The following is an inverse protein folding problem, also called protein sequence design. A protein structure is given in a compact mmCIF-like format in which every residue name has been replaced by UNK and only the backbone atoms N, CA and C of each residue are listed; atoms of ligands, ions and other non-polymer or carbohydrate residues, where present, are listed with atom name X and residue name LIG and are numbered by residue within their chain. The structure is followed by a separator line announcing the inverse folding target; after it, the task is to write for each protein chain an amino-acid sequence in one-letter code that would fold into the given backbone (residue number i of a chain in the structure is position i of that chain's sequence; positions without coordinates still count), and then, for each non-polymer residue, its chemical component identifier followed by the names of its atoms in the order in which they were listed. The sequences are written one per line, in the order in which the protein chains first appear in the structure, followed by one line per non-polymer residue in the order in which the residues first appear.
data_IF_661221769595
#
_entry.id   IF_661221769595
#
_cell.length_a   1.000
_cell.length_b   1.000
_cell.length_c   1.000
_cell.angle_alpha   90.00
_cell.angle_beta   90.00
_cell.angle_gamma   90.00
#
_symmetry.space_group_name_H-M   'P 1'
#
loop_
_entity.id
_entity.type
_entity.pdbx_description
1 polymer ?
#
# COMPACT_ATOMS: atom_id res chain seq x y z
N UNK A 1 -12.60 -33.96 58.26
CA UNK A 1 -10.85 -34.43 57.90
C UNK A 1 -10.79 -34.81 56.34
N UNK A 2 -10.88 -36.41 56.16
CA UNK A 2 -11.36 -36.47 54.54
C UNK A 2 -11.94 -36.33 53.89
N UNK A 3 -13.18 -36.04 54.45
CA UNK A 3 -14.28 -35.35 53.79
C UNK A 3 -14.00 -33.55 52.67
N UNK A 4 -13.70 -33.10 54.29
CA UNK A 4 -12.93 -31.25 53.47
C UNK A 4 -11.59 -31.59 52.46
N UNK A 5 -10.62 -32.70 52.75
CA UNK A 5 -10.10 -32.75 51.89
C UNK A 5 -10.66 -32.85 50.67
N UNK A 6 -11.57 -34.30 50.71
CA UNK A 6 -12.23 -34.52 49.06
C UNK A 6 -12.94 -32.94 49.17
N UNK A 7 -13.97 -32.18 49.45
CA UNK A 7 -13.86 -31.25 48.79
C UNK A 7 -13.22 -30.29 48.43
N UNK A 8 -12.27 -30.37 48.99
CA UNK A 8 -10.83 -29.01 48.42
C UNK A 8 -11.20 -29.37 47.42
N UNK A 9 -10.45 -30.84 46.68
CA UNK A 9 -10.03 -31.53 45.49
C UNK A 9 -10.91 -31.02 44.46
N UNK A 10 -12.29 -31.29 45.20
CA UNK A 10 -13.30 -31.03 43.71
C UNK A 10 -13.30 -29.72 43.53
N UNK A 11 -13.22 -28.36 44.08
CA UNK A 11 -13.46 -27.50 44.22
C UNK A 11 -12.63 -26.96 43.38
N UNK A 12 -11.08 -27.47 43.33
CA UNK A 12 -9.64 -26.85 42.78
C UNK A 12 -9.95 -27.74 41.31
N UNK A 13 -10.38 -29.30 41.53
CA UNK A 13 -10.99 -29.19 39.88
C UNK A 13 -11.62 -28.30 39.40
N UNK A 14 -12.91 -27.89 39.61
CA UNK A 14 -13.68 -26.76 39.17
C UNK A 14 -13.23 -25.66 38.46
N UNK A 15 -12.52 -25.21 39.76
CA UNK A 15 -11.55 -23.62 39.23
C UNK A 15 -10.68 -24.34 38.17
N UNK A 16 -10.01 -25.75 37.94
CA UNK A 16 -9.20 -25.76 36.83
C UNK A 16 -9.16 -25.87 36.01
N UNK A 17 -10.72 -26.37 35.30
CA UNK A 17 -11.85 -26.40 34.31
C UNK A 17 -12.74 -25.52 33.41
N UNK A 18 -12.45 -24.09 34.47
CA UNK A 18 -13.19 -22.89 34.24
C UNK A 18 -11.91 -22.30 33.17
N UNK A 19 -10.74 -22.49 34.13
CA UNK A 19 -9.19 -21.96 33.30
C UNK A 19 -9.22 -22.84 31.97
N UNK A 20 -9.12 -24.08 32.00
CA UNK A 20 -9.13 -24.71 31.15
C UNK A 20 -10.14 -24.29 29.84
N UNK A 21 -11.32 -23.92 29.90
CA UNK A 21 -12.55 -23.64 29.28
C UNK A 21 -12.35 -22.16 28.86
N UNK A 22 -11.66 -21.07 29.52
CA UNK A 22 -11.72 -19.87 29.52
C UNK A 22 -10.05 -19.65 27.75
N UNK A 23 -9.15 -20.18 28.29
CA UNK A 23 -8.10 -20.78 27.37
C UNK A 23 -8.74 -21.47 26.69
N UNK A 24 -9.25 -22.19 26.20
CA UNK A 24 -9.94 -22.30 24.51
C UNK A 24 -10.16 -21.10 24.32
N UNK A 25 -11.39 -20.87 24.96
CA UNK A 25 -12.41 -19.74 24.50
C UNK A 25 -11.59 -18.23 23.65
N UNK A 26 -10.58 -18.76 24.18
CA UNK A 26 -9.55 -17.36 23.80
C UNK A 26 -8.79 -17.90 22.54
N UNK A 27 -8.39 -18.85 22.40
CA UNK A 27 -7.42 -19.82 21.33
C UNK A 27 -8.56 -19.58 20.06
N UNK A 28 -9.83 -20.36 20.75
CA UNK A 28 -11.10 -20.18 19.36
C UNK A 28 -11.49 -19.07 18.86
N UNK A 29 -11.59 -17.94 20.00
CA UNK A 29 -12.01 -16.64 19.56
C UNK A 29 -10.26 -15.92 18.63
N UNK A 30 -9.11 -16.40 18.70
CA UNK A 30 -8.11 -15.98 18.19
C UNK A 30 -7.97 -16.41 16.26
N UNK A 31 -8.14 -18.09 16.14
CA UNK A 31 -8.40 -18.58 15.27
C UNK A 31 -9.46 -18.31 14.25
N UNK A 32 -10.88 -17.84 14.54
CA UNK A 32 -11.98 -17.40 14.22
C UNK A 32 -11.28 -15.51 13.50
N UNK A 33 -10.29 -14.89 14.16
CA UNK A 33 -10.13 -13.77 13.83
C UNK A 33 -8.95 -13.82 12.61
N UNK A 34 -8.02 -14.74 12.63
CA UNK A 34 -7.16 -15.15 11.74
C UNK A 34 -7.86 -15.33 10.43
N UNK A 35 -8.98 -16.00 10.60
CA UNK A 35 -9.70 -16.95 9.73
C UNK A 35 -10.61 -16.34 8.81
N UNK A 36 -10.92 -14.84 9.36
CA UNK A 36 -12.02 -13.96 9.04
C UNK A 36 -11.15 -12.89 8.34
N UNK A 37 -10.11 -12.58 8.76
CA UNK A 37 -9.09 -11.61 8.14
C UNK A 37 -8.04 -11.95 6.86
N UNK A 38 -8.35 -13.58 6.86
CA UNK A 38 -7.88 -14.09 5.51
C UNK A 38 -8.90 -14.46 4.87
N UNK A 39 -10.20 -14.51 4.96
CA UNK A 39 -11.21 -14.39 4.05
C UNK A 39 -11.41 -13.07 3.71
N UNK A 40 -11.10 -12.16 4.24
CA UNK A 40 -11.18 -11.11 3.74
C UNK A 40 -10.55 -10.38 3.38
N UNK A 41 -8.86 -10.60 3.55
CA UNK A 41 -7.99 -9.76 2.95
C UNK A 41 -7.60 -10.77 2.22
N UNK A 42 -8.17 -12.04 1.82
CA UNK A 42 -7.36 -12.83 0.94
C UNK A 42 -7.03 -12.21 -0.28
N UNK A 43 -5.94 -12.82 -0.54
CA UNK A 43 -4.97 -12.88 -1.92
C UNK A 43 -5.58 -12.00 -3.33
N UNK A 44 -6.20 -10.65 -3.12
CA UNK A 44 -6.41 -9.95 -4.35
C UNK A 44 -5.47 -9.83 -5.14
N UNK A 45 -5.07 -10.46 -6.36
CA UNK A 45 -3.46 -10.60 -7.05
C UNK A 45 -4.56 -9.19 -7.87
N UNK A 46 -4.48 -7.87 -7.33
CA UNK A 46 -4.70 -7.03 -8.05
C UNK A 46 -3.71 -6.74 -9.25
N UNK A 47 -4.15 -7.11 -10.47
CA UNK A 47 -3.71 -7.05 -11.96
C UNK A 47 -3.21 -5.44 -12.43
N UNK A 48 -1.84 -4.91 -12.30
CA UNK A 48 -1.56 -3.87 -12.15
C UNK A 48 -2.21 -3.37 -13.50
N UNK A 49 -2.32 -1.94 -13.95
CA UNK A 49 -2.79 -1.47 -15.10
C UNK A 49 -1.82 -1.67 -16.34
N UNK A 50 -1.69 -1.82 -17.60
CA UNK A 50 -0.90 -2.31 -18.31
C UNK A 50 -0.11 -0.96 -18.81
N UNK A 51 1.26 -0.55 -19.63
CA UNK A 51 1.90 0.34 -19.30
C UNK A 51 1.49 1.00 -21.17
N UNK A 52 0.83 1.74 -21.47
CA UNK A 52 -0.07 2.56 -22.32
C UNK A 52 0.60 3.32 -22.95
N UNK A 53 1.56 4.29 -22.09
CA UNK A 53 2.67 5.56 -22.95
C UNK A 53 3.95 4.95 -22.62
N UNK A 54 4.75 5.13 -23.86
CA UNK A 54 5.96 4.85 -24.27
C UNK A 54 7.14 5.46 -23.64
N UNK A 55 6.71 6.67 -23.29
CA UNK A 55 7.48 7.97 -22.54
C UNK A 55 8.00 6.88 -21.27
N UNK A 56 7.20 6.19 -20.52
CA UNK A 56 7.11 5.66 -19.31
C UNK A 56 7.86 4.32 -19.30
N UNK A 57 8.59 4.16 -20.61
CA UNK A 57 9.30 3.19 -21.03
C UNK A 57 10.68 3.20 -20.84
N UNK A 58 10.71 4.67 -21.27
CA UNK A 58 12.55 5.49 -21.50
C UNK A 58 12.96 5.46 -20.39
N UNK A 59 14.81 5.53 -20.72
CA UNK A 59 15.32 5.68 -19.36
C UNK A 59 15.58 7.55 -19.32
N UNK A 60 15.73 7.88 -17.88
CA UNK A 60 15.93 9.17 -17.61
C UNK A 60 16.81 10.27 -18.35
N UNK A 61 17.75 9.16 -19.00
CA UNK A 61 19.47 10.11 -19.45
C UNK A 61 18.52 10.25 -21.35
N UNK A 62 17.63 9.50 -21.70
CA UNK A 62 17.27 9.79 -23.10
C UNK A 62 15.96 11.08 -23.03
N UNK A 63 15.04 10.66 -21.66
CA UNK A 63 13.66 11.93 -21.59
C UNK A 63 14.94 13.05 -21.41
N UNK A 64 15.70 13.56 -20.63
CA UNK A 64 16.53 14.73 -20.67
C UNK A 64 16.83 15.10 -21.82
N UNK A 65 17.62 14.24 -22.67
CA UNK A 65 18.18 14.75 -24.02
C UNK A 65 16.94 15.19 -25.06
N UNK A 66 16.19 14.16 -24.79
CA UNK A 66 14.87 14.76 -25.90
C UNK A 66 14.56 16.07 -25.08
N UNK A 67 14.16 16.16 -24.23
CA UNK A 67 13.38 17.88 -23.76
C UNK A 67 14.58 18.80 -24.02
N UNK A 68 15.75 18.55 -24.14
CA UNK A 68 16.76 19.53 -24.51
C UNK A 68 16.92 20.01 -25.66
N UNK A 69 16.33 18.67 -26.63
CA UNK A 69 16.20 18.72 -27.98
C UNK A 69 14.94 18.81 -28.25
N UNK A 70 13.90 19.60 -27.59
CA UNK A 70 13.12 19.81 -27.78
C UNK A 70 11.69 18.78 -28.62
N UNK A 71 11.94 17.42 -28.55
CA UNK A 71 11.43 16.40 -28.91
C UNK A 71 9.88 15.91 -28.30
N UNK A 72 9.69 16.39 -26.86
CA UNK A 72 9.05 16.50 -25.71
C UNK A 72 9.36 16.92 -24.71
N UNK A 73 7.86 17.69 -24.16
CA UNK A 73 8.11 18.89 -22.90
C UNK A 73 8.61 18.40 -21.63
N UNK A 74 8.69 19.40 -20.81
CA UNK A 74 9.33 18.41 -19.18
C UNK A 74 7.59 18.13 -18.89
N UNK A 75 6.76 18.98 -19.34
CA UNK A 75 5.11 19.36 -18.47
C UNK A 75 4.75 17.73 -18.99
N UNK A 76 5.03 17.34 -20.79
CA UNK A 76 4.18 15.92 -20.62
C UNK A 76 4.74 15.05 -20.03
N UNK A 77 6.02 14.76 -19.85
CA UNK A 77 6.87 13.79 -18.90
C UNK A 77 6.31 13.72 -17.65
N UNK A 78 6.21 15.29 -16.71
CA UNK A 78 5.69 14.88 -15.70
C UNK A 78 4.05 14.70 -15.29
N UNK A 79 3.56 15.20 -16.04
CA UNK A 79 1.70 14.61 -16.30
C UNK A 79 1.76 13.39 -16.77
N UNK A 80 2.51 12.04 -17.65
CA UNK A 80 2.49 11.19 -18.10
C UNK A 80 2.89 10.20 -16.74
N UNK A 81 4.01 10.31 -15.66
CA UNK A 81 3.93 9.75 -14.59
C UNK A 81 3.40 10.15 -13.63
N UNK A 82 2.76 11.50 -13.18
CA UNK A 82 1.65 11.72 -12.63
C UNK A 82 0.67 10.95 -12.49
N UNK A 83 0.08 10.76 -13.90
CA UNK A 83 -1.01 10.32 -14.27
C UNK A 83 -1.03 8.75 -14.06
N UNK A 84 -0.05 8.22 -14.45
CA UNK A 84 0.53 6.55 -14.20
C UNK A 84 0.63 6.23 -12.38
N UNK A 85 1.18 7.11 -11.66
CA UNK A 85 1.04 7.11 -10.34
C UNK A 85 -0.13 6.78 -9.42
N UNK A 86 -1.01 7.82 -9.97
CA UNK A 86 -2.57 8.46 -9.63
C UNK A 86 -3.17 6.79 -10.02
N UNK A 87 -3.23 6.05 -11.40
CA UNK A 87 -3.24 5.08 -11.74
C UNK A 87 -3.52 3.78 -11.00
N UNK A 88 -2.02 4.09 -10.66
CA UNK A 88 -1.40 3.00 -9.65
C UNK A 88 -2.13 3.14 -8.15
N UNK A 89 -2.47 3.89 -7.46
CA UNK A 89 -2.34 4.36 -5.87
C UNK A 89 -3.72 2.80 -5.04
N UNK A 90 -4.30 2.73 -5.93
CA UNK A 90 -5.80 2.01 -5.58
C UNK A 90 -5.24 0.36 -5.48
N UNK A 91 -4.22 -0.04 -6.00
CA UNK A 91 -3.62 -1.28 -6.32
C UNK A 91 -2.48 -1.38 -4.95
N UNK A 92 -1.39 -0.28 -5.45
CA UNK A 92 -0.26 -0.21 -4.53
C UNK A 92 -0.35 0.65 -3.65
N UNK A 93 -1.09 1.21 -3.27
CA UNK A 93 -0.98 2.91 -2.13
C UNK A 93 0.06 3.49 -1.98
N UNK A 94 0.75 3.73 -2.86
CA UNK A 94 2.64 4.08 -3.25
C UNK A 94 2.38 5.48 -2.43
N UNK A 95 2.10 6.62 -2.27
CA UNK A 95 2.10 7.46 -1.77
C UNK A 95 0.83 8.27 -0.75
N UNK A 96 1.13 9.14 0.60
CA UNK A 96 0.28 9.39 1.55
C UNK A 96 -0.18 11.10 1.20
N UNK A 97 0.75 11.40 0.13
CA UNK A 97 0.23 12.90 -0.17
C UNK A 97 0.51 13.55 -1.52
N UNK A 98 -0.20 14.49 -2.09
CA UNK A 98 0.61 14.69 -3.86
C UNK A 98 0.80 16.04 -3.90
N UNK A 99 1.79 16.43 -4.52
CA UNK A 99 2.29 17.22 -4.76
C UNK A 99 2.35 17.37 -6.37
N UNK A 100 1.91 16.89 -7.40
CA UNK A 100 1.92 16.59 -8.81
C UNK A 100 1.83 17.98 -9.38
N UNK A 101 0.42 18.63 -8.90
CA UNK A 101 0.16 20.03 -9.25
C UNK A 101 1.30 21.08 -9.43
N UNK A 102 1.88 21.20 -8.41
CA UNK A 102 3.43 21.94 -8.18
C UNK A 102 4.33 21.68 -8.74
N UNK A 103 4.52 19.70 -9.03
CA UNK A 103 5.44 19.64 -10.07
C UNK A 103 5.44 19.97 -11.19
N UNK A 104 3.85 19.64 -11.82
CA UNK A 104 3.52 20.44 -13.32
C UNK A 104 4.11 21.82 -13.50
N UNK A 105 3.34 22.84 -12.30
CA UNK A 105 3.58 24.22 -12.56
C UNK A 105 5.12 24.36 -12.77
N UNK A 106 6.07 23.97 -12.02
CA UNK A 106 7.51 23.69 -12.17
C UNK A 106 7.74 23.48 -13.55
N UNK A 107 7.67 22.38 -13.96
CA UNK A 107 7.58 21.40 -14.93
C UNK A 107 7.61 22.79 -16.62
N UNK A 108 6.21 23.41 -16.46
CA UNK A 108 6.12 24.20 -17.09
C UNK A 108 7.21 25.56 -17.45
N UNK A 109 6.96 25.97 -16.11
CA UNK A 109 8.32 27.16 -16.02
C UNK A 109 9.93 27.08 -16.77
N UNK A 110 10.31 24.90 -16.20
CA UNK A 110 11.49 24.78 -17.27
C UNK A 110 11.41 24.84 -18.62
N UNK A 111 9.80 24.68 -19.44
CA UNK A 111 9.52 24.58 -20.51
C UNK A 111 10.16 25.89 -21.02
N UNK A 112 9.80 27.13 -20.49
CA UNK A 112 9.15 28.36 -20.96
C UNK A 112 11.09 28.93 -20.91
N UNK A 113 11.64 28.22 -19.82
CA UNK A 113 13.44 28.95 -19.78
C UNK A 113 14.29 28.77 -20.85
N UNK A 114 13.78 27.05 -21.32
CA UNK A 114 14.09 26.58 -22.39
C UNK A 114 13.99 27.14 -23.44
N UNK A 115 12.75 27.69 -23.99
CA UNK A 115 12.37 28.60 -24.79
C UNK A 115 12.69 29.60 -25.15
N UNK A 116 13.24 30.80 -23.93
CA UNK A 116 13.43 31.91 -23.72
C UNK A 116 15.03 31.71 -24.10
N UNK A 117 15.98 30.33 -24.01
CA UNK A 117 17.37 30.66 -23.89
C UNK A 117 17.38 30.25 -25.10
N UNK A 118 16.25 30.54 -26.58
CA UNK A 118 16.87 30.53 -28.22
C UNK A 118 16.84 32.24 -28.28
N UNK A 119 16.80 32.90 -27.64
CA UNK A 119 17.19 34.65 -28.06
C UNK A 119 18.54 35.05 -27.75
#
# INVERSE_FOLDING_TARGET
MAIDQIQSITKQIDELDVVICQLKNIFFLSIWIQLDFRLIYGNQKFKLPAITNPILLQPATVLAKRIRERQITAYEVCHVYADRIRSNQPYLNVYVDERFDQALIEAKEIDRTLDDDKE
#
